data_IF_290903771727
#
_entry.id   IF_290903771727
#
_cell.length_a   1.000
_cell.length_b   1.000
_cell.length_c   1.000
_cell.angle_alpha   90.00
_cell.angle_beta   90.00
_cell.angle_gamma   90.00
#
_symmetry.space_group_name_H-M   'P 1'
#
loop_
_entity.id
_entity.type
_entity.pdbx_description
1 polymer ?
#
# COMPACT_ATOMS: atom_id res chain seq x y z
N UNK A 1 -9.12 23.44 0.40
CA UNK A 1 -9.15 22.51 -1.05
C UNK A 1 -10.64 22.78 -1.43
N UNK A 2 -10.41 22.96 -2.72
CA UNK A 2 -11.80 23.04 -3.54
C UNK A 2 -11.90 22.27 -4.71
N UNK A 3 -12.48 21.37 -4.82
CA UNK A 3 -12.39 20.31 -6.76
C UNK A 3 -14.01 21.45 -6.44
N UNK A 4 -13.99 22.09 -7.53
CA UNK A 4 -15.24 22.82 -8.67
C UNK A 4 -15.63 21.88 -9.42
N UNK A 5 -16.40 21.29 -9.84
CA UNK A 5 -17.31 20.49 -10.79
C UNK A 5 -16.61 19.06 -10.87
N UNK A 6 -16.56 18.10 -11.70
CA UNK A 6 -16.57 16.86 -11.58
C UNK A 6 -15.36 16.30 -11.49
N UNK A 7 -15.01 14.86 -10.30
CA UNK A 7 -13.96 14.71 -10.41
C UNK A 7 -14.08 13.16 -11.39
N UNK A 8 -13.32 12.95 -12.30
CA UNK A 8 -12.87 11.71 -12.79
C UNK A 8 -12.26 10.62 -12.51
N UNK A 9 -12.92 9.47 -12.14
CA UNK A 9 -12.30 8.38 -11.36
C UNK A 9 -11.83 7.42 -12.52
N UNK A 10 -10.85 6.18 -12.64
CA UNK A 10 -10.93 4.84 -13.11
C UNK A 10 -10.88 4.11 -12.22
N UNK A 11 -11.70 2.90 -11.76
CA UNK A 11 -11.66 2.21 -10.92
C UNK A 11 -10.83 0.75 -11.49
N UNK A 12 -10.12 0.65 -10.75
CA UNK A 12 -9.21 -0.31 -10.81
C UNK A 12 -8.83 -0.94 -9.40
N UNK A 13 -8.39 -2.38 -9.35
CA UNK A 13 -7.75 -2.96 -8.60
C UNK A 13 -6.48 -3.68 -8.64
N UNK A 14 -5.47 -3.90 -7.75
CA UNK A 14 -4.54 -4.67 -8.21
C UNK A 14 -4.26 -6.08 -7.29
N UNK A 15 -4.73 -7.07 -7.88
CA UNK A 15 -4.46 -9.00 -7.22
C UNK A 15 -5.47 -8.12 -5.94
N UNK A 16 -6.47 -7.89 -5.69
CA UNK A 16 -7.88 -7.90 -5.42
C UNK A 16 -7.97 -6.93 -4.31
N UNK A 17 -6.71 -6.10 -4.06
CA UNK A 17 -7.22 -4.76 -3.47
C UNK A 17 -7.45 -3.56 -4.30
N UNK A 18 -8.29 -2.39 -3.93
CA UNK A 18 -9.31 -1.66 -5.06
C UNK A 18 -7.86 -0.55 -4.54
N UNK A 19 -7.25 -0.18 -5.96
CA UNK A 19 -7.22 1.54 -5.81
C UNK A 19 -7.20 1.95 -7.10
N UNK A 20 -8.26 2.96 -6.91
CA UNK A 20 -9.27 3.88 -7.94
C UNK A 20 -8.20 4.91 -8.09
N UNK A 21 -8.01 4.98 -9.45
CA UNK A 21 -7.10 6.66 -9.60
C UNK A 21 -7.91 7.73 -10.08
N UNK A 22 -7.97 9.26 -9.65
CA UNK A 22 -8.15 10.39 -9.74
C UNK A 22 -7.44 10.73 -10.74
N UNK A 23 -8.07 11.32 -11.81
CA UNK A 23 -7.28 11.21 -13.53
C UNK A 23 -7.64 12.58 -13.50
N UNK A 24 -8.39 13.75 -13.08
CA UNK A 24 -9.09 15.06 -13.23
C UNK A 24 -9.63 15.67 -12.30
N UNK A 25 -9.92 16.80 -12.17
CA UNK A 25 -11.35 17.34 -11.08
C UNK A 25 -11.16 17.81 -9.97
N UNK A 26 -9.65 17.63 -9.67
CA UNK A 26 -9.34 18.34 -8.72
C UNK A 26 -8.06 19.18 -8.72
N UNK A 27 -8.20 20.63 -7.69
CA UNK A 27 -7.43 21.77 -7.68
C UNK A 27 -5.43 21.36 -7.48
N UNK A 28 -4.82 22.02 -7.90
CA UNK A 28 -3.77 21.58 -7.20
C UNK A 28 -3.52 21.89 -5.71
N UNK A 29 -2.80 20.72 -4.83
CA UNK A 29 -2.50 20.55 -3.87
C UNK A 29 -1.33 21.59 -3.31
N UNK A 30 -1.68 22.26 -2.33
CA UNK A 30 -0.70 23.12 -1.56
C UNK A 30 0.48 22.15 -0.89
N UNK A 31 1.57 22.49 -0.93
CA UNK A 31 3.05 21.66 -1.10
C UNK A 31 3.94 21.35 -1.80
N UNK A 32 5.38 21.61 -1.43
CA UNK A 32 6.50 21.82 -2.32
C UNK A 32 7.33 20.73 -2.55
N UNK A 33 6.54 19.61 -1.77
CA UNK A 33 6.89 18.22 -1.90
C UNK A 33 5.94 17.41 -2.09
N UNK A 34 6.38 16.24 -2.96
CA UNK A 34 4.57 14.91 -2.31
C UNK A 34 4.43 14.57 -1.07
N UNK A 35 5.48 14.76 -0.32
CA UNK A 35 5.26 14.35 0.97
C UNK A 35 4.34 15.99 1.40
N UNK A 36 4.81 16.91 1.56
CA UNK A 36 4.04 18.17 2.46
C UNK A 36 2.50 18.06 1.48
N UNK A 37 2.25 17.91 0.23
CA UNK A 37 0.91 17.40 -0.20
C UNK A 37 0.20 16.29 0.36
N UNK A 38 1.04 15.26 0.47
CA UNK A 38 -0.17 14.02 1.55
C UNK A 38 -0.52 14.59 2.83
N UNK A 39 0.34 15.05 3.54
CA UNK A 39 0.15 15.63 4.90
C UNK A 39 -0.51 16.71 4.98
N UNK A 40 -0.67 17.07 3.66
CA UNK A 40 -2.16 18.74 3.53
C UNK A 40 -3.48 17.71 3.26
N UNK A 41 -3.19 16.83 2.40
CA UNK A 41 -4.33 16.23 2.21
C UNK A 41 -4.66 14.77 3.39
N UNK A 42 -3.97 14.99 4.00
CA UNK A 42 -4.14 14.29 5.66
C UNK A 42 -4.81 15.19 6.57
N UNK A 43 -4.70 16.21 6.52
CA UNK A 43 -4.92 17.49 7.40
C UNK A 43 -6.55 18.11 6.86
N UNK A 44 -6.61 18.72 5.56
CA UNK A 44 -7.88 19.09 5.04
C UNK A 44 -8.18 17.51 4.83
N UNK A 45 -9.29 16.94 5.38
CA UNK A 45 -9.66 15.73 5.12
C UNK A 45 -11.13 15.70 3.93
N UNK A 46 -11.21 17.08 3.32
CA UNK A 46 -12.46 17.06 2.41
C UNK A 46 -12.15 15.84 1.30
N UNK A 47 -11.58 16.26 0.66
CA UNK A 47 -11.29 15.12 -0.61
C UNK A 47 -11.32 13.68 0.20
N UNK A 48 -10.72 13.08 0.84
CA UNK A 48 -10.31 12.00 1.34
C UNK A 48 -12.06 11.38 1.53
N UNK A 49 -12.50 12.26 2.77
CA UNK A 49 -13.80 11.79 3.29
C UNK A 49 -14.65 11.94 1.77
N UNK A 50 -14.46 12.61 1.17
CA UNK A 50 -15.63 13.07 -0.48
C UNK A 50 -15.16 11.65 -1.09
N UNK A 51 -14.32 10.63 -1.18
CA UNK A 51 -14.09 10.03 -1.93
C UNK A 51 -14.19 8.75 -1.49
N UNK A 52 -13.90 8.88 0.10
CA UNK A 52 -13.74 7.32 0.65
C UNK A 52 -14.90 6.92 1.47
N UNK A 53 -15.57 7.89 1.81
CA UNK A 53 -16.54 7.58 2.51
C UNK A 53 -18.12 7.57 2.02
N UNK A 54 -18.99 6.80 2.58
CA UNK A 54 -20.47 6.53 2.10
C UNK A 54 -20.88 7.72 2.47
N UNK A 55 -21.84 8.00 0.70
CA UNK A 55 -22.64 7.22 -0.10
C UNK A 55 -21.50 6.58 -1.27
N UNK A 56 -20.82 7.89 -1.59
CA UNK A 56 -19.40 7.63 -2.57
C UNK A 56 -17.91 6.88 -2.41
N UNK A 57 -18.27 6.44 -1.29
CA UNK A 57 -16.76 5.33 -1.00
C UNK A 57 -17.66 4.58 -0.09
N UNK A 58 -16.23 3.29 0.60
CA UNK A 58 -16.68 2.77 1.56
C UNK A 58 -15.02 1.94 2.06
N UNK A 59 -15.08 1.48 3.32
CA UNK A 59 -13.77 1.23 4.02
C UNK A 59 -13.19 0.44 2.85
N UNK A 60 -13.42 -0.35 1.91
CA UNK A 60 -12.30 -1.17 0.97
C UNK A 60 -12.04 -1.00 0.11
N UNK A 61 -12.28 0.83 -0.10
CA UNK A 61 -11.29 1.61 -1.38
C UNK A 61 -10.25 1.95 -0.57
N UNK A 62 -9.35 2.22 -1.54
CA UNK A 62 -7.92 2.95 -1.85
C UNK A 62 -8.49 3.74 -2.73
N UNK A 63 -8.24 4.91 -3.26
CA UNK A 63 -8.03 6.16 -3.97
C UNK A 63 -6.73 6.91 -4.30
N UNK A 64 -5.94 6.75 -5.49
CA UNK A 64 -4.72 7.87 -5.79
C UNK A 64 -5.51 8.80 -6.85
N UNK A 65 -4.35 9.88 -6.01
CA UNK A 65 -4.44 11.33 -6.70
C UNK A 65 -3.69 11.50 -7.54
N UNK A 66 -4.40 11.19 -8.88
CA UNK A 66 -2.88 11.76 -10.06
C UNK A 66 -2.31 13.14 -9.77
N UNK A 67 -1.27 13.85 -9.38
CA UNK A 67 -0.55 14.76 -9.74
C UNK A 67 0.44 15.42 -10.25
N UNK A 68 0.92 16.31 -10.78
CA UNK A 68 1.96 16.73 -11.60
C UNK A 68 3.22 16.25 -10.38
N UNK A 69 4.20 15.30 -11.01
CA UNK A 69 5.33 15.49 -10.46
C UNK A 69 6.63 17.04 -9.91
N UNK A 70 6.82 16.47 -8.99
CA UNK A 70 7.90 17.67 -8.67
C UNK A 70 9.47 17.35 -8.90
N UNK A 71 9.70 15.69 -8.27
CA UNK A 71 10.77 15.14 -9.05
C UNK A 71 10.93 14.99 -10.96
N UNK A 72 11.36 16.00 -11.43
CA UNK A 72 11.81 15.90 -12.48
C UNK A 72 12.12 14.65 -13.88
N UNK A 73 12.81 13.73 -12.73
CA UNK A 73 12.47 11.95 -13.77
C UNK A 73 11.40 11.29 -13.60
N UNK A 74 10.18 11.91 -12.75
CA UNK A 74 9.45 11.45 -12.58
C UNK A 74 8.41 11.74 -13.81
N UNK A 75 7.86 10.64 -14.16
CA UNK A 75 6.56 11.10 -15.50
C UNK A 75 4.84 11.43 -14.72
N UNK A 76 5.12 11.21 -13.83
CA UNK A 76 3.75 11.51 -13.13
C UNK A 76 4.05 11.13 -11.56
N UNK A 77 3.27 12.37 -10.70
CA UNK A 77 3.38 11.99 -9.34
C UNK A 77 1.79 11.40 -9.05
N UNK A 78 1.68 10.92 -7.74
CA UNK A 78 0.17 10.36 -6.75
C UNK A 78 0.29 10.30 -5.52
N UNK A 79 -0.84 10.52 -5.23
CA UNK A 79 -1.25 10.61 -4.13
C UNK A 79 -1.89 9.86 -2.97
N UNK A 80 -1.94 9.15 -2.18
CA UNK A 80 -2.63 7.37 -1.66
C UNK A 80 -3.03 8.36 -0.79
N UNK A 81 -4.55 7.56 -0.70
CA UNK A 81 -5.60 7.94 0.02
C UNK A 81 -6.10 6.44 0.32
N UNK A 82 -5.84 6.12 1.70
CA UNK A 82 -6.21 5.01 2.22
C UNK A 82 -7.91 5.39 3.49
N UNK A 83 -8.54 4.59 3.76
CA UNK A 83 -9.73 5.09 4.54
C UNK A 83 -9.34 5.88 5.85
N UNK A 84 -8.00 5.90 6.38
CA UNK A 84 -7.65 6.20 7.38
C UNK A 84 -6.40 6.84 7.45
N UNK A 85 -6.19 6.83 6.33
CA UNK A 85 -4.05 7.56 5.92
C UNK A 85 -4.22 7.84 4.70
N UNK A 86 -2.90 8.75 4.86
CA UNK A 86 -2.08 8.72 3.87
C UNK A 86 -0.66 8.47 3.97
N UNK A 87 -0.66 7.43 3.63
CA UNK A 87 0.96 6.19 3.33
C UNK A 87 2.19 7.46 2.59
N UNK A 88 2.82 7.31 3.22
CA UNK A 88 4.03 7.33 1.66
C UNK A 88 4.11 6.36 0.81
N UNK A 89 3.97 5.35 0.71
CA UNK A 89 3.84 4.43 -0.30
C UNK A 89 2.99 3.09 -0.18
N UNK A 90 2.58 2.91 -1.63
CA UNK A 90 2.07 1.23 -1.08
C UNK A 90 2.64 0.63 -2.76
N UNK A 91 2.23 -0.36 -3.09
CA UNK A 91 2.79 -1.40 -3.69
C UNK A 91 1.08 -1.66 -4.65
N UNK A 92 0.52 -2.04 -4.26
CA UNK A 92 -0.62 -2.72 -5.14
C UNK A 92 -1.51 -1.25 -5.57
N UNK A 93 -1.20 0.03 -4.89
CA UNK A 93 -1.35 1.15 -5.35
C UNK A 93 -1.00 2.15 -6.66
N UNK A 94 0.39 1.68 -6.86
CA UNK A 94 1.19 1.74 -7.65
C UNK A 94 1.23 1.17 -9.10
N UNK A 95 0.95 0.31 -8.54
CA UNK A 95 0.88 -1.11 -9.77
C UNK A 95 -0.55 -0.49 -10.63
N UNK A 96 -1.44 -0.20 -9.78
CA UNK A 96 -2.83 0.50 -10.21
C UNK A 96 -2.76 1.56 -11.21
N UNK A 97 -2.34 2.71 -10.42
CA UNK A 97 -1.51 3.91 -10.86
C UNK A 97 -0.93 3.82 -12.58
N UNK A 98 0.19 3.05 -12.25
CA UNK A 98 1.22 2.60 -13.83
C UNK A 98 0.33 1.31 -15.00
N UNK A 99 -0.90 1.04 -13.96
CA UNK A 99 -1.84 0.16 -15.37
C UNK A 99 -2.72 1.27 -15.85
N UNK A 100 -3.13 1.91 -14.68
CA UNK A 100 -4.18 3.34 -15.37
C UNK A 100 -3.55 4.33 -16.27
N UNK A 101 -2.53 4.85 -15.87
CA UNK A 101 -1.55 5.49 -16.46
C UNK A 101 -1.61 5.55 -18.25
N UNK A 102 -1.02 3.43 -18.30
CA UNK A 102 -0.80 3.38 -19.42
C UNK A 102 -2.03 2.78 -20.76
N UNK A 103 -3.25 2.38 -19.58
CA UNK A 103 -4.16 1.86 -20.23
C UNK A 103 -4.76 2.95 -21.01
N UNK A 104 -5.03 4.20 -20.04
CA UNK A 104 -5.77 5.54 -20.37
C UNK A 104 -5.13 6.30 -21.78
N UNK A 105 -3.95 5.81 -21.43
CA UNK A 105 -3.30 7.07 -22.52
C UNK A 105 -2.62 8.24 -22.27
N UNK A 106 -2.21 8.58 -20.31
CA UNK A 106 -1.70 9.45 -19.80
C UNK A 106 -0.54 9.09 -20.04
N UNK A 107 0.30 8.23 -20.10
CA UNK A 107 1.73 7.50 -20.47
C UNK A 107 1.29 6.91 -21.82
N UNK A 108 1.65 7.34 -23.27
CA UNK A 108 1.97 6.95 -24.09
C UNK A 108 2.89 5.46 -24.16
N UNK A 109 1.91 4.69 -24.49
CA UNK A 109 2.32 3.09 -24.94
C UNK A 109 3.60 3.11 -26.03
N UNK A 110 5.10 3.22 -25.75
CA UNK A 110 5.47 2.70 -26.99
C UNK A 110 6.17 1.83 -27.16
N UNK A 111 6.18 0.96 -26.12
CA UNK A 111 6.99 -0.50 -26.87
C UNK A 111 6.33 -1.38 -25.91
N UNK A 112 6.74 -2.85 -25.82
CA UNK A 112 6.12 -3.62 -25.10
C UNK A 112 6.48 -3.85 -23.63
N UNK A 113 8.08 -3.48 -23.60
CA UNK A 113 8.30 -3.54 -22.31
C UNK A 113 8.50 -2.06 -21.45
N UNK A 114 7.88 -1.34 -21.15
CA UNK A 114 7.93 0.59 -20.84
C UNK A 114 8.61 0.61 -19.38
N UNK A 115 9.29 1.80 -19.38
CA UNK A 115 10.00 1.09 -18.21
C UNK A 115 9.91 3.06 -17.90
N UNK A 116 9.62 3.47 -16.82
CA UNK A 116 9.51 4.93 -16.05
C UNK A 116 9.21 4.86 -14.56
N UNK A 117 10.22 6.17 -14.15
CA UNK A 117 9.54 6.75 -12.89
C UNK A 117 8.45 7.36 -12.36
N UNK A 118 7.73 7.02 -11.48
CA UNK A 118 6.84 7.80 -10.70
C UNK A 118 7.07 8.18 -9.42
N UNK A 119 6.76 9.69 -9.05
CA UNK A 119 6.63 10.11 -8.16
C UNK A 119 5.43 9.84 -6.51
N UNK A 120 5.69 8.80 -5.95
CA UNK A 120 5.29 8.80 -4.60
C UNK A 120 5.48 9.93 -3.50
N UNK A 121 4.64 9.96 -2.44
CA UNK A 121 4.97 10.62 -1.36
C UNK A 121 6.63 10.31 -0.54
N UNK A 122 6.58 9.30 -0.27
CA UNK A 122 7.71 8.35 0.11
C UNK A 122 9.32 8.81 -0.84
N UNK A 123 9.14 8.87 -2.10
CA UNK A 123 9.88 9.28 -3.15
C UNK A 123 9.83 8.94 -4.34
N UNK A 124 10.99 8.64 -5.02
CA UNK A 124 10.49 7.78 -6.55
C UNK A 124 10.43 6.53 -6.44
N UNK A 125 9.87 5.94 -7.33
CA UNK A 125 10.26 4.31 -7.34
C UNK A 125 10.21 4.47 -9.29
N UNK A 126 10.51 3.14 -9.65
CA UNK A 126 11.40 2.51 -10.54
C UNK A 126 9.52 1.80 -11.38
N UNK A 127 9.54 2.15 -12.35
CA UNK A 127 8.21 1.35 -13.20
C UNK A 127 9.04 0.50 -14.13
N UNK A 128 8.78 -0.62 -14.36
CA UNK A 128 8.99 -1.81 -15.38
C UNK A 128 7.21 -2.28 -15.63
N UNK A 129 6.55 -1.83 -17.03
CA UNK A 129 5.50 -2.54 -16.85
C UNK A 129 5.66 -3.24 -18.18
N UNK A 130 5.26 -4.81 -18.40
CA UNK A 130 5.38 -5.47 -19.58
C UNK A 130 3.63 -5.29 -20.19
N UNK A 131 3.28 -5.25 -21.58
CA UNK A 131 2.04 -4.67 -22.26
C UNK A 131 2.25 -5.63 -23.47
N UNK A 132 0.88 -6.55 -23.60
CA UNK A 132 0.54 -7.27 -24.59
C UNK A 132 -0.37 -6.55 -25.43
N UNK A 133 -0.29 -6.84 -26.42
CA UNK A 133 -1.56 -5.97 -27.96
C UNK A 133 -1.87 -6.87 -28.47
N UNK A 134 -3.55 -7.05 -28.49
CA UNK A 134 -4.32 -7.60 -29.35
C UNK A 134 -5.36 -6.92 -29.93
N UNK A 135 -6.41 -7.92 -30.19
CA UNK A 135 -7.30 -6.45 -31.14
C UNK A 135 -8.36 -5.98 -30.58
N UNK A 136 -8.22 -6.09 -28.51
CA UNK A 136 -9.26 -5.09 -28.09
C UNK A 136 -8.32 -3.91 -27.74
N UNK A 137 -6.84 -3.54 -28.44
CA UNK A 137 -5.80 -2.43 -27.33
C UNK A 137 -4.76 -3.13 -26.86
N UNK A 138 -3.89 -1.85 -25.99
CA UNK A 138 -2.94 -2.65 -24.97
C UNK A 138 -3.54 -2.67 -23.80
N UNK A 139 -2.86 -3.82 -23.59
CA UNK A 139 -3.13 -4.85 -21.86
C UNK A 139 -1.99 -4.53 -21.20
N UNK A 140 -1.76 -3.70 -20.16
CA UNK A 140 -0.34 -4.22 -18.99
C UNK A 140 -0.50 -5.35 -18.63
N UNK A 141 0.37 -6.73 -18.87
CA UNK A 141 0.53 -7.75 -17.99
C UNK A 141 1.05 -7.77 -17.01
N UNK A 142 2.11 -6.97 -16.72
CA UNK A 142 2.72 -7.24 -15.48
C UNK A 142 3.18 -5.69 -14.99
N UNK A 143 3.16 -5.57 -14.13
CA UNK A 143 4.11 -3.84 -13.73
C UNK A 143 4.52 -4.47 -12.16
N UNK A 144 6.02 -3.78 -12.59
CA UNK A 144 6.96 -4.54 -11.37
C UNK A 144 7.64 -2.87 -10.78
N UNK A 145 7.22 -2.83 -9.38
CA UNK A 145 7.71 -1.82 -9.23
C UNK A 145 8.93 -1.69 -8.06
N UNK A 146 10.04 -1.11 -8.40
CA UNK A 146 10.79 -0.89 -7.52
C UNK A 146 10.86 0.20 -6.39
N UNK A 147 10.54 -0.49 -5.23
CA UNK A 147 9.93 0.29 -4.13
C UNK A 147 11.44 1.21 -3.43
N UNK A 148 10.81 1.86 -2.42
CA UNK A 148 11.81 2.98 -1.43
C UNK A 148 12.67 2.01 -0.58
N UNK A 149 13.75 2.03 -0.03
CA UNK A 149 14.53 1.20 0.51
C UNK A 149 13.36 0.68 1.50
N UNK A 150 14.20 -0.50 1.78
CA UNK A 150 13.11 -1.38 3.21
C UNK A 150 14.61 -1.45 4.38
N UNK A 151 13.90 -1.64 5.55
CA UNK A 151 14.82 -1.81 6.50
C UNK A 151 13.86 -2.44 7.78
N UNK A 152 15.27 -3.49 8.73
CA UNK A 152 14.56 -3.92 10.13
C UNK A 152 14.43 -2.56 11.17
N UNK A 153 13.90 -2.85 11.47
CA UNK A 153 13.58 -2.12 13.17
C UNK A 153 14.06 -2.52 13.83
N UNK A 154 13.28 -3.67 14.54
CA UNK A 154 13.67 -4.26 15.59
C UNK A 154 13.08 -5.68 15.43
N UNK A 155 14.21 -6.79 15.82
CA UNK A 155 13.30 -8.56 16.13
C UNK A 155 13.38 -8.77 17.46
N UNK A 156 12.39 -10.30 17.24
CA UNK A 156 12.41 -10.51 18.52
C UNK A 156 11.73 -10.06 19.38
N UNK A 157 11.32 -8.92 19.47
CA UNK A 157 10.72 -7.73 20.65
C UNK A 157 9.71 -8.47 21.54
N UNK A 158 9.44 -7.91 22.67
CA UNK A 158 8.15 -8.58 23.47
C UNK A 158 7.14 -7.63 23.45
N UNK A 159 5.56 -7.56 23.37
CA UNK A 159 4.82 -6.60 23.17
C UNK A 159 3.52 -7.39 24.44
N UNK A 160 3.38 -6.56 24.76
CA UNK A 160 1.79 -7.10 25.39
C UNK A 160 0.82 -6.39 25.09
N UNK A 161 -0.25 -7.32 24.43
CA UNK A 161 -1.53 -7.12 23.97
C UNK A 161 -2.55 -7.36 24.67
N UNK A 162 -3.70 -6.54 25.32
CA UNK A 162 -4.57 -6.34 25.56
C UNK A 162 -5.51 -7.75 25.55
N UNK A 163 -5.92 -8.85 26.59
CA UNK A 163 -6.77 -10.24 25.93
C UNK A 163 -5.89 -11.31 24.94
N UNK A 164 -4.55 -10.84 24.47
CA UNK A 164 -3.37 -11.68 24.04
C UNK A 164 -2.49 -12.27 24.76
N UNK A 165 -1.92 -11.45 25.99
CA UNK A 165 -0.90 -11.58 26.62
C UNK A 165 0.47 -10.63 25.69
N UNK A 166 1.45 -11.66 26.79
CA UNK A 166 3.12 -11.26 25.92
C UNK A 166 2.72 -12.39 24.26
N UNK A 167 3.45 -11.63 23.25
CA UNK A 167 3.71 -11.70 22.08
C UNK A 167 5.30 -11.15 21.24
N UNK A 168 5.47 -11.98 20.71
CA UNK A 168 6.81 -11.96 19.91
C UNK A 168 6.59 -11.33 18.28
N UNK A 169 7.19 -10.00 18.67
CA UNK A 169 7.04 -9.35 17.08
C UNK A 169 8.22 -9.00 16.39
N UNK A 170 8.50 -8.67 14.94
CA UNK A 170 9.24 -7.79 14.19
C UNK A 170 9.23 -7.05 14.52
N UNK A 171 10.14 -5.40 13.59
CA UNK A 171 9.30 -4.67 13.49
C UNK A 171 9.78 -3.95 12.01
N UNK A 172 9.61 -3.33 10.49
CA UNK A 172 9.96 -3.27 9.50
C UNK A 172 9.11 -1.95 9.10
N UNK A 173 10.38 -1.63 8.09
CA UNK A 173 9.76 -0.76 7.01
C UNK A 173 10.14 -1.41 5.76
N UNK A 174 9.00 -1.15 4.82
CA UNK A 174 8.95 -1.68 3.22
C UNK A 174 8.14 -0.51 2.23
N UNK A 175 8.28 0.49 3.08
CA UNK A 175 7.44 2.25 2.19
C UNK A 175 6.24 2.45 2.87
N UNK A 176 6.15 1.70 4.20
CA UNK A 176 5.40 1.84 5.15
C UNK A 176 5.64 1.14 6.27
N UNK A 177 5.38 1.01 7.55
CA UNK A 177 5.66 0.74 8.53
C UNK A 177 5.23 -0.51 9.61
N UNK A 178 5.49 -1.46 9.24
CA UNK A 178 4.41 -2.89 10.23
C UNK A 178 5.51 -3.17 11.23
N UNK A 179 4.32 -3.95 12.29
CA UNK A 179 4.61 -5.02 12.98
C UNK A 179 4.89 -6.42 12.71
N UNK A 180 5.48 -7.31 12.46
CA UNK A 180 5.32 -8.55 11.72
C UNK A 180 5.02 -9.57 13.15
N UNK A 181 4.12 -10.58 12.94
CA UNK A 181 3.58 -11.31 13.75
C UNK A 181 3.32 -12.79 12.90
N UNK A 182 3.95 -13.97 13.46
CA UNK A 182 4.03 -15.00 13.11
C UNK A 182 2.09 -15.82 13.19
N UNK A 183 1.49 -15.99 12.49
CA UNK A 183 0.05 -16.54 12.61
C UNK A 183 -0.55 -17.42 13.30
N UNK A 184 0.70 -18.46 13.02
CA UNK A 184 0.70 -19.24 14.57
C UNK A 184 0.99 -19.59 15.88
N UNK A 185 1.54 -18.53 16.74
CA UNK A 185 1.52 -17.72 17.49
C UNK A 185 0.39 -17.72 17.87
N UNK A 186 -1.07 -16.91 17.12
CA UNK A 186 -1.77 -16.14 17.02
C UNK A 186 -3.22 -17.44 16.93
N UNK A 187 -2.93 -18.28 16.73
CA UNK A 187 -3.97 -20.06 16.39
C UNK A 187 -4.51 -19.52 15.31
N UNK A 188 -4.52 -18.74 14.07
CA UNK A 188 -4.73 -18.48 12.97
C UNK A 188 -4.50 -19.18 11.97
N UNK A 189 -5.31 -19.62 11.01
CA UNK A 189 -5.27 -19.76 9.15
C UNK A 189 -5.01 -18.80 8.97
N UNK A 190 -4.58 -18.27 7.34
CA UNK A 190 -4.59 -16.99 6.72
C UNK A 190 -5.54 -17.46 6.03
N UNK A 191 -6.80 -17.37 6.11
CA UNK A 191 -7.69 -17.54 5.19
C UNK A 191 -9.36 -16.50 5.42
N UNK A 192 -9.35 -16.65 4.08
CA UNK A 192 -10.73 -15.34 4.07
C UNK A 192 -11.89 -15.43 5.25
N UNK A 193 -12.41 -16.80 5.88
CA UNK A 193 -13.55 -16.68 6.74
C UNK A 193 -12.65 -16.38 8.36
N UNK A 194 -11.36 -15.94 8.58
CA UNK A 194 -10.99 -15.57 9.80
C UNK A 194 -10.48 -14.15 9.46
N UNK A 195 -10.94 -13.27 8.25
CA UNK A 195 -10.45 -11.69 7.87
C UNK A 195 -10.91 -10.81 9.30
N UNK A 196 -12.08 -11.38 9.39
CA UNK A 196 -12.14 -10.37 10.84
C UNK A 196 -11.57 -10.68 11.89
N UNK A 197 -11.61 -11.59 12.17
CA UNK A 197 -10.22 -12.07 13.48
C UNK A 197 -8.86 -11.63 13.62
N UNK A 198 -8.66 -11.50 12.40
CA UNK A 198 -7.50 -11.08 12.08
C UNK A 198 -7.33 -9.63 11.52
N UNK A 199 -8.38 -9.14 11.45
CA UNK A 199 -7.75 -7.65 11.60
C UNK A 199 -8.53 -7.19 13.22
N UNK A 200 -9.38 -7.67 13.69
CA UNK A 200 -9.16 -7.25 14.78
C UNK A 200 -8.41 -7.49 15.74
N UNK A 201 -7.05 -8.46 15.48
CA UNK A 201 -6.29 -9.00 16.32
C UNK A 201 -5.16 -8.07 15.71
N UNK A 202 -5.42 -8.05 14.71
CA UNK A 202 -4.29 -6.63 13.69
C UNK A 202 -4.20 -5.46 14.40
N UNK A 203 -5.55 -4.99 14.53
CA UNK A 203 -5.61 -3.95 15.06
C UNK A 203 -5.18 -3.51 16.34
N UNK A 204 -5.53 -4.74 17.60
CA UNK A 204 -4.78 -4.34 18.65
C UNK A 204 -3.24 -4.35 18.91
N UNK A 205 -2.48 -5.01 17.81
CA UNK A 205 -1.02 -5.37 18.16
C UNK A 205 -0.88 -4.20 17.62
N UNK A 206 -1.21 -3.40 16.38
CA UNK A 206 -0.41 -2.08 16.16
C UNK A 206 -0.62 -0.92 17.24
N UNK A 207 -1.68 -1.04 18.07
CA UNK A 207 -2.19 0.01 18.62
C UNK A 207 -1.16 -0.45 19.92
N UNK A 208 -1.22 -1.67 20.27
CA UNK A 208 -0.04 -2.00 21.73
C UNK A 208 1.66 -1.87 20.87
N UNK A 209 2.09 -2.12 19.93
CA UNK A 209 2.81 -1.22 19.28
C UNK A 209 3.29 -0.07 19.69
N UNK A 210 2.61 0.95 18.90
CA UNK A 210 2.25 2.05 19.22
C UNK A 210 2.45 2.99 20.91
N UNK A 211 1.88 2.48 21.71
CA UNK A 211 2.34 2.59 23.08
C UNK A 211 3.47 2.23 23.58
N UNK A 212 3.98 0.80 23.28
CA UNK A 212 4.90 0.46 23.79
C UNK A 212 6.40 0.24 23.37
N UNK A 213 6.10 0.44 21.50
CA UNK A 213 7.77 0.16 20.99
C UNK A 213 8.05 1.70 20.34
N UNK A 214 9.13 1.77 19.95
CA UNK A 214 9.72 2.97 19.24
C UNK A 214 9.55 2.96 17.49
N UNK A 215 9.17 3.56 17.10
CA UNK A 215 9.56 3.56 15.61
C UNK A 215 10.19 4.91 15.11
N UNK A 216 10.94 5.32 14.28
CA UNK A 216 11.79 6.53 13.53
C UNK A 216 12.35 6.21 12.17
N UNK A 217 11.97 6.56 11.24
CA UNK A 217 12.32 6.86 9.88
C UNK A 217 13.41 7.49 10.08
N UNK A 218 14.65 6.59 9.42
CA UNK A 218 16.06 7.16 9.60
C UNK A 218 16.61 8.72 9.05
N UNK A 219 15.38 9.06 7.81
CA UNK A 219 15.81 10.02 7.67
C UNK A 219 14.50 10.79 6.55
N UNK A 220 13.17 10.44 7.16
CA UNK A 220 11.52 11.41 7.70
C UNK A 220 11.62 11.49 8.96
N UNK A 221 11.63 12.49 9.80
CA UNK A 221 11.49 12.69 11.09
C UNK A 221 10.30 12.62 11.39
N UNK A 222 9.19 12.69 10.48
CA UNK A 222 8.00 13.05 10.61
C UNK A 222 6.89 11.68 10.94
N UNK A 223 8.04 10.51 10.21
CA UNK A 223 7.22 9.11 10.04
C UNK A 223 8.08 8.38 11.50
N UNK A 224 7.08 8.45 12.69
CA UNK A 224 7.31 8.01 13.83
C UNK A 224 5.95 6.62 14.54
N UNK A 225 4.75 5.95 13.62
CA UNK A 225 4.54 5.45 13.84
C UNK A 225 4.11 3.91 13.27
N UNK A 226 4.22 2.83 13.57
CA UNK A 226 3.30 1.65 13.14
C UNK A 226 2.11 1.89 12.30
N UNK A 227 1.93 1.85 11.43
CA UNK A 227 0.51 1.69 10.37
C UNK A 227 -0.02 0.67 10.33
N UNK A 228 0.64 -0.20 10.34
CA UNK A 228 0.04 -1.55 9.69
C UNK A 228 0.67 -3.28 10.32
N UNK A 229 0.01 -4.05 11.00
CA UNK A 229 0.10 -5.53 11.70
C UNK A 229 -0.15 -6.49 10.78
N UNK A 230 1.57 -7.01 9.84
CA UNK A 230 1.59 -8.13 9.53
C UNK A 230 1.68 -9.68 9.58
N UNK A 231 0.47 -10.14 9.37
CA UNK A 231 0.35 -11.32 10.36
C UNK A 231 0.90 -12.35 9.15
N UNK A 232 2.09 -12.98 9.22
CA UNK A 232 2.40 -13.78 8.00
C UNK A 232 3.08 -15.34 8.60
N UNK A 233 2.51 -16.14 7.57
CA UNK A 233 2.81 -17.78 7.99
C UNK A 233 4.57 -17.56 8.01
N UNK A 234 4.92 -19.11 8.41
CA UNK A 234 6.31 -19.16 8.16
C UNK A 234 7.00 -19.50 6.53
N UNK A 235 7.78 -19.01 5.85
CA UNK A 235 8.44 -19.10 4.94
C UNK A 235 8.42 -20.97 4.73
N UNK A 236 7.30 -21.03 3.49
CA UNK A 236 7.40 -22.63 3.05
C UNK A 236 8.13 -22.46 1.33
N UNK A 237 8.06 -23.78 0.99
CA UNK A 237 8.20 -24.00 -0.75
C UNK A 237 7.54 -24.45 -1.16
N UNK A 238 7.23 -24.02 -2.44
CA UNK A 238 6.71 -24.50 -3.14
C UNK A 238 7.28 -24.69 -4.95
N UNK A 239 7.44 -25.87 -5.31
CA UNK A 239 8.62 -26.32 -6.32
C UNK A 239 9.95 -24.89 -6.34
N UNK A 240 10.33 -25.08 -5.11
CA UNK A 240 11.64 -24.39 -5.32
C UNK A 240 11.41 -23.22 -4.47
N UNK A 241 10.35 -22.41 -4.82
CA UNK A 241 10.19 -21.09 -4.58
C UNK A 241 9.51 -20.63 -3.25
N UNK A 242 10.27 -19.92 -2.56
CA UNK A 242 9.74 -19.53 -1.43
C UNK A 242 8.49 -18.45 -1.23
N UNK A 243 7.63 -19.34 -0.53
CA UNK A 243 6.57 -17.83 -0.24
C UNK A 243 6.15 -17.87 1.12
N UNK A 244 5.73 -16.21 1.24
CA UNK A 244 5.15 -16.08 2.57
C UNK A 244 4.07 -15.44 2.13
N UNK A 245 2.83 -16.31 2.91
CA UNK A 245 1.31 -15.88 2.66
C UNK A 245 1.31 -15.37 4.08
N UNK A 246 0.66 -13.86 3.61
CA UNK A 246 0.37 -13.28 5.12
C UNK A 246 -1.00 -12.47 4.98
N UNK A 247 -1.54 -11.87 5.85
CA UNK A 247 -3.10 -11.10 6.17
C UNK A 247 -2.45 -10.00 6.68
N UNK A 248 -2.65 -8.38 5.66
CA UNK A 248 -2.45 -7.00 6.93
C UNK A 248 -3.34 -6.66 7.27
N UNK A 249 -3.79 -6.23 8.44
CA UNK A 249 -4.83 -5.37 8.85
C UNK A 249 -4.25 -4.42 9.18
N UNK A 250 -5.29 -3.34 8.14
CA UNK A 250 -5.20 -1.78 7.73
C UNK A 250 -6.72 -1.07 8.74
N UNK A 251 -5.79 -0.10 9.02
CA UNK A 251 -7.59 0.98 10.07
C UNK A 251 -8.60 1.93 8.74
N UNK A 252 -9.40 1.55 9.79
CA UNK A 252 -9.91 1.30 10.74
C UNK A 252 -10.47 -0.44 11.35
N UNK A 253 -9.89 -1.42 10.52
CA UNK A 253 -10.35 -2.81 10.55
C UNK A 253 -10.30 -3.56 9.36
N UNK A 254 -9.80 -3.26 8.40
CA UNK A 254 -10.41 -4.65 6.70
C UNK A 254 -9.16 -5.47 7.16
N UNK A 255 -8.74 -5.97 6.32
CA UNK A 255 -7.71 -7.06 5.86
C UNK A 255 -7.07 -6.31 4.62
N UNK A 256 -6.05 -6.49 3.68
CA UNK A 256 -5.57 -6.11 2.34
C UNK A 256 -5.91 -7.27 1.70
N UNK A 257 -6.79 -6.95 0.35
CA UNK A 257 -6.72 -8.54 -0.23
C UNK A 257 -5.68 -8.26 -0.87
N UNK A 258 -4.95 -7.82 -1.19
CA UNK A 258 -3.55 -7.85 -2.06
C UNK A 258 -2.37 -8.59 -0.84
N UNK A 259 -1.40 -9.18 -1.21
CA UNK A 259 -0.13 -9.42 -0.57
C UNK A 259 0.21 -8.28 -0.02
N UNK A 260 -0.21 -6.71 0.14
CA UNK A 260 0.28 -6.07 0.00
C UNK A 260 2.12 -5.60 0.49
N UNK A 261 2.21 -5.15 -1.16
CA UNK A 261 3.64 -4.84 -1.58
C UNK A 261 4.39 -3.84 -0.48
N UNK A 262 4.06 -3.33 0.15
CA UNK A 262 4.75 -2.52 0.84
C UNK A 262 5.07 -3.69 2.38
N UNK A 263 4.30 -4.51 2.74
CA UNK A 263 4.54 -5.71 3.66
C UNK A 263 5.58 -6.35 3.12
N UNK A 264 5.27 -7.13 1.74
CA UNK A 264 6.03 -8.00 0.93
C UNK A 264 7.62 -7.84 1.21
N UNK A 265 7.83 -5.70 0.66
CA UNK A 265 8.84 -5.39 0.77
C UNK A 265 9.97 -5.50 2.68
N UNK A 266 8.74 -5.02 3.31
CA UNK A 266 9.07 -5.33 4.63
C UNK A 266 9.26 -6.63 5.25
N UNK A 267 8.74 -7.79 4.61
CA UNK A 267 8.81 -8.97 4.66
C UNK A 267 10.43 -9.05 4.20
N UNK A 268 10.56 -9.00 3.26
CA UNK A 268 12.23 -9.15 2.74
C UNK A 268 13.25 -8.71 3.37
N UNK A 269 12.77 -7.12 3.99
CA UNK A 269 14.44 -6.63 4.90
C UNK A 269 14.49 -7.85 5.82
N UNK A 270 13.15 -8.22 6.39
CA UNK A 270 13.71 -8.99 7.61
C UNK A 270 14.05 -10.40 7.55
N UNK A 271 13.78 -11.41 5.81
CA UNK A 271 14.23 -12.51 5.69
C UNK A 271 15.58 -12.39 5.54
N UNK A 272 16.12 -10.89 4.84
CA UNK A 272 17.38 -10.73 4.67
C UNK A 272 18.11 -10.29 5.79
N UNK A 273 17.72 -9.75 6.46
CA UNK A 273 18.47 -9.75 8.35
C UNK A 273 18.62 -10.99 8.94
N UNK A 274 17.54 -11.38 8.47
CA UNK A 274 17.63 -13.07 9.35
C UNK A 274 18.46 -14.24 8.72
N UNK A 275 19.13 -13.51 7.21
CA UNK A 275 19.84 -14.57 6.28
C UNK A 275 19.40 -15.78 5.31
N UNK A 276 18.03 -15.70 5.33
CA UNK A 276 17.02 -16.50 4.93
C UNK A 276 17.43 -16.47 3.49
N UNK A 277 16.98 -14.62 3.18
CA UNK A 277 17.12 -14.41 1.67
C UNK A 277 18.10 -13.60 1.24
N UNK A 278 18.82 -13.47 0.28
CA UNK A 278 20.15 -12.71 -0.32
C UNK A 278 19.69 -12.19 -1.50
N UNK A 279 20.93 -10.90 -1.76
CA UNK A 279 20.14 -10.02 -3.45
C UNK A 279 20.41 -11.16 -4.03
N UNK A 280 19.54 -10.70 -5.09
CA UNK A 280 18.74 -11.49 -6.07
C UNK A 280 18.18 -12.64 -6.01
N UNK A 281 18.17 -12.99 -4.42
CA UNK A 281 16.65 -14.01 -4.25
C UNK A 281 15.56 -13.08 -3.96
N UNK A 282 14.34 -13.94 -4.26
CA UNK A 282 13.01 -13.71 -3.96
C UNK A 282 12.00 -14.54 -3.31
N UNK A 283 10.92 -14.01 -3.11
CA UNK A 283 9.96 -14.57 -3.18
C UNK A 283 8.32 -14.54 -3.41
N UNK A 284 7.20 -15.52 -3.50
CA UNK A 284 6.06 -15.51 -3.88
C UNK A 284 5.48 -14.60 -2.62
N UNK A 285 5.09 -13.60 -2.88
CA UNK A 285 3.50 -13.27 -1.46
C UNK A 285 2.38 -13.60 -1.57
N UNK A 286 1.97 -14.02 -0.98
CA UNK A 286 0.50 -14.46 -0.84
C UNK A 286 -0.48 -14.21 -0.55
N UNK A 287 -1.72 -13.38 -0.51
CA UNK A 287 -2.70 -12.82 0.27
C UNK A 287 -3.55 -13.60 0.91
N UNK A 288 -4.60 -13.09 1.77
CA UNK A 288 -5.34 -14.07 2.57
C UNK A 288 -6.56 -14.52 1.33
N UNK A 289 -6.54 -13.76 0.16
CA UNK A 289 -7.34 -14.16 -1.13
C UNK A 289 -6.70 -15.41 -2.42
N UNK A 290 -5.75 -15.75 -1.74
CA UNK A 290 -4.31 -16.59 -2.35
C UNK A 290 -3.75 -15.87 -3.77
N UNK A 291 -4.05 -14.08 -4.05
CA UNK A 291 -3.44 -13.51 -5.31
C UNK A 291 -2.09 -13.39 -4.89
N UNK A 292 -1.38 -13.04 -5.88
CA UNK A 292 0.19 -12.86 -5.49
C UNK A 292 1.42 -11.91 -6.31
N UNK A 293 2.20 -11.41 -5.41
CA UNK A 293 3.44 -10.84 -5.95
C UNK A 293 4.73 -11.61 -5.91
N UNK A 294 4.92 -11.50 -7.10
CA UNK A 294 6.82 -11.97 -7.28
C UNK A 294 7.67 -10.96 -6.98
N UNK A 295 8.05 -10.81 -5.55
CA UNK A 295 8.99 -10.24 -4.97
C UNK A 295 10.31 -10.54 -4.70
N UNK A 296 11.46 -9.31 -4.78
CA UNK A 296 13.03 -10.02 -5.12
C UNK A 296 13.99 -9.14 -4.01
N UNK A 297 14.70 -8.54 -4.05
CA UNK A 297 15.67 -8.19 -3.46
C UNK A 297 16.83 -7.81 -4.42
N UNK A 298 16.74 -6.76 -4.84
CA UNK A 298 17.49 -6.49 -6.21
C UNK A 298 18.93 -5.33 -5.87
N UNK A 299 19.02 -5.24 -4.29
CA UNK A 299 20.57 -4.82 -4.15
C UNK A 299 20.11 -4.42 -2.47
N UNK A 300 21.10 -4.47 -1.60
CA UNK A 300 21.69 -4.12 -0.68
C UNK A 300 22.40 -2.25 -0.24
N UNK A 301 22.01 -1.72 0.49
CA UNK A 301 22.37 -0.16 0.65
C UNK A 301 22.32 -0.19 2.35
N UNK A 302 22.20 1.40 2.47
CA UNK A 302 22.40 2.10 3.46
C UNK A 302 22.26 3.05 3.71
N UNK A 303 20.66 3.33 4.49
CA UNK A 303 19.54 4.25 4.86
C UNK A 303 19.62 4.88 6.23
N UNK A 304 20.07 6.21 6.06
CA UNK A 304 20.33 7.23 7.00
C UNK A 304 21.52 6.31 8.21
N UNK A 305 22.30 6.15 7.62
CA UNK A 305 23.25 4.96 8.22
C UNK A 305 22.94 3.65 9.28
N UNK A 306 21.64 3.37 8.54
CA UNK A 306 21.06 1.78 8.53
C UNK A 306 21.21 0.37 7.69
N UNK A 307 21.54 -0.35 7.92
CA UNK A 307 21.60 -1.30 6.89
C UNK A 307 20.06 -1.33 6.06
N UNK A 308 20.05 -1.59 5.09
CA UNK A 308 18.74 -1.49 4.18
C UNK A 308 18.33 -2.48 3.10
N UNK A 309 18.12 -2.50 2.01
CA UNK A 309 17.53 -3.43 0.97
C UNK A 309 16.51 -2.68 -0.08
N UNK A 310 17.16 -2.46 -1.03
CA UNK A 310 16.13 -2.19 -2.25
C UNK A 310 15.34 -3.46 -2.86
N UNK A 311 13.72 -3.62 -2.51
CA UNK A 311 12.99 -4.57 -3.00
C UNK A 311 12.32 -4.45 -4.31
N UNK A 312 11.90 -4.98 -5.34
CA UNK A 312 10.72 -5.03 -6.20
C UNK A 312 9.35 -6.02 -6.04
N UNK A 313 8.44 -5.32 -5.77
CA UNK A 313 7.14 -6.32 -6.23
C UNK A 313 6.77 -6.23 -7.73
N UNK A 314 6.23 -7.69 -8.16
CA UNK A 314 5.29 -7.35 -9.35
C UNK A 314 4.13 -8.12 -8.93
N UNK A 315 3.19 -7.36 -9.90
CA UNK A 315 2.07 -7.80 -9.81
C UNK A 315 1.15 -7.62 -11.29
N UNK A 316 0.17 -7.99 -11.24
CA UNK A 316 -1.34 -7.13 -12.36
C UNK A 316 -2.02 -6.75 -11.70
N UNK A 317 -2.31 -5.56 -12.65
CA UNK A 317 -3.98 -4.59 -12.33
C UNK A 317 -4.50 -4.85 -13.59
N UNK A 318 -6.23 -4.58 -13.07
CA UNK A 318 -7.40 -4.35 -13.87
C UNK A 318 -8.22 -3.13 -13.66
N UNK A 319 -8.38 -2.52 -14.69
CA UNK A 319 -9.59 -1.31 -14.38
C UNK A 319 -10.71 -2.25 -14.78
N UNK A 320 -11.48 -1.74 -13.61
CA UNK A 320 -12.80 -2.54 -14.04
C UNK A 320 -14.18 -1.39 -14.13
N UNK A 321 -13.90 -0.36 -14.15
CA UNK A 321 -14.60 1.32 -14.83
C UNK A 321 -14.00 2.22 -15.10
N UNK A 322 -14.88 3.10 -15.43
CA UNK A 322 -14.71 4.83 -15.07
C UNK A 322 -16.32 5.49 -14.47
N UNK A 323 -15.90 6.47 -13.75
CA UNK A 323 -17.29 7.18 -12.99
C UNK A 323 -16.95 9.15 -12.85
N UNK A 324 -17.59 9.80 -12.84
CA UNK A 324 -17.82 11.02 -12.39
C UNK A 324 -18.52 10.84 -11.14
N UNK A 325 -17.82 11.72 -10.09
CA UNK A 325 -18.17 12.51 -9.03
C UNK A 325 -18.38 13.73 -8.81
N UNK A 326 -19.62 14.02 -8.64
CA UNK A 326 -20.30 15.80 -8.55
C UNK A 326 -20.64 16.02 -7.27
N UNK A 327 -19.92 16.79 -6.84
CA UNK A 327 -20.59 17.71 -5.51
C UNK A 327 -22.06 18.21 -5.78
N UNK A 328 -23.14 17.79 -5.88
CA UNK A 328 -24.43 18.51 -5.22
C UNK A 328 -24.23 19.27 -4.33
N UNK A 329 -24.43 20.96 -4.86
CA UNK A 329 -24.52 21.93 -3.31
C UNK A 329 -25.62 21.58 -2.50
N UNK A 330 -27.05 20.47 -2.85
CA UNK A 330 -28.42 20.31 -1.61
C UNK A 330 -28.07 19.23 -1.38
N UNK A 331 -26.97 17.93 -1.29
CA UNK A 331 -26.04 16.76 -0.99
C UNK A 331 -26.61 17.24 0.50
N UNK A 332 -27.36 16.48 1.41
CA UNK A 332 -26.78 16.72 2.82
C UNK A 332 -25.78 16.17 3.63
N UNK A 333 -25.00 15.21 2.46
CA UNK A 333 -23.83 14.74 2.66
C UNK A 333 -22.80 15.07 1.93
N UNK A 334 -22.42 16.10 1.88
CA UNK A 334 -21.07 16.78 1.22
C UNK A 334 -19.71 16.29 1.31
N UNK A 335 -19.66 15.65 2.83
CA UNK A 335 -18.19 15.26 3.39
C UNK A 335 -18.68 13.44 3.11
N UNK A 336 -19.66 13.08 2.84
CA UNK A 336 -19.77 11.67 3.22
C UNK A 336 -20.34 11.27 5.16
N UNK A 337 -20.57 10.19 5.43
CA UNK A 337 -20.25 9.66 6.32
C UNK A 337 -19.59 8.18 6.65
N UNK A 338 -19.68 7.33 8.11
CA UNK A 338 -19.28 6.29 9.29
C UNK A 338 -19.96 5.74 9.63
N UNK A 339 -20.03 4.35 9.31
CA UNK A 339 -21.46 4.00 10.33
C UNK A 339 -20.52 2.67 10.52
N UNK A 340 -20.51 2.37 12.19
CA UNK A 340 -19.92 1.31 12.78
C UNK A 340 -20.09 -0.10 11.96
N UNK A 341 -20.73 -0.45 11.63
CA UNK A 341 -21.40 -1.81 10.99
C UNK A 341 -19.87 -1.88 9.46
N UNK A 342 -19.76 -1.23 9.19
CA UNK A 342 -19.20 -0.52 8.18
C UNK A 342 -17.74 -0.27 8.38
N UNK A 343 -17.27 0.42 9.41
CA UNK A 343 -16.05 1.23 10.06
C UNK A 343 -16.11 0.98 11.41
N UNK A 344 -15.48 0.03 11.91
CA UNK A 344 -15.37 -0.70 12.85
C UNK A 344 -15.33 0.86 13.87
N UNK A 345 -15.82 0.61 14.94
CA UNK A 345 -15.07 2.24 15.99
C UNK A 345 -13.78 1.68 16.45
N UNK A 346 -13.50 2.99 16.51
CA UNK A 346 -11.76 2.83 17.29
C UNK A 346 -11.99 2.00 18.48
N UNK A 347 -11.30 0.76 18.44
CA UNK A 347 -11.37 -0.38 19.91
C UNK A 347 -10.41 0.28 21.00
#
# INVERSE_FOLDING_TARGET
MTFTGTIKVVSCHAEGEVGDVIVSGVDEIPGGTLWEKSRYIASDKRLRNYVLQEPRGGVFRHVNLLVKPINPEASIGFIIMEPEDTPPMSGSNSICVATVALETGIIPITEELMRFKMEAPGGLVEVEATISRNSSGNKVKQVRVTNVPSFVGTMNEKLEVPGLGTVTVDTAFGGDSFVIINAKDLGFEIAPHEARELAEVGMRITRAANEQLIFAHPTNPDWRHFSFTQIANPIFYENGIAISKNAVAIQPGKIDRSPTGTGCSARLALLHAQGVLKVGDGMIGRSIIDSEFDCRIEEELTLGGIPAIRPSVAGQAWITGSYELKLDPTDPYPHGYKLSDTWPNKL
#
